data_IF_883219898957
#
_entry.id   IF_883219898957
#
_cell.length_a   1.000
_cell.length_b   1.000
_cell.length_c   1.000
_cell.angle_alpha   90.00
_cell.angle_beta   90.00
_cell.angle_gamma   90.00
#
_symmetry.space_group_name_H-M   'P 1'
#
loop_
_entity.id
_entity.type
_entity.pdbx_description
1 polymer ?
#
# COMPACT_ATOMS: atom_id res chain seq x y z
N UNK A 1 -2.22 -12.48 -1.88
CA UNK A 1 -1.84 -10.75 -2.52
C UNK A 1 -2.89 -10.89 -3.44
N UNK A 2 -3.66 -9.36 -3.69
CA UNK A 2 -4.51 -9.38 -4.45
C UNK A 2 -5.04 -8.39 -4.35
N UNK A 3 -5.06 -7.43 -6.04
CA UNK A 3 -5.52 -6.53 -5.69
C UNK A 3 -6.98 -5.65 -6.07
N UNK A 4 -7.57 -4.89 -5.72
CA UNK A 4 -8.91 -4.83 -6.04
C UNK A 4 -9.52 -4.23 -6.91
N UNK A 5 -8.61 -3.80 -8.09
CA UNK A 5 -8.71 -3.72 -9.50
C UNK A 5 -8.86 -5.30 -10.07
N UNK A 6 -8.14 -6.20 -9.62
CA UNK A 6 -8.80 -7.67 -9.94
C UNK A 6 -9.94 -7.98 -10.14
N UNK A 7 -10.62 -6.98 -9.56
CA UNK A 7 -11.83 -8.17 -8.70
C UNK A 7 -13.75 -7.37 -9.96
N UNK A 8 -12.27 -6.04 -10.57
CA UNK A 8 -13.51 -5.28 -11.59
C UNK A 8 -13.24 -5.79 -12.94
N UNK A 9 -14.57 -6.60 -13.68
CA UNK A 9 -13.84 -6.91 -14.98
C UNK A 9 -15.16 -6.58 -15.68
N UNK A 10 -15.47 -6.24 -16.95
CA UNK A 10 -16.55 -6.29 -17.84
C UNK A 10 -17.38 -7.19 -17.78
N UNK A 11 -17.01 -8.21 -17.52
CA UNK A 11 -18.31 -9.89 -17.24
C UNK A 11 -18.84 -9.74 -15.76
N UNK A 12 -20.34 -9.35 -15.99
CA UNK A 12 -21.17 -9.44 -14.73
C UNK A 12 -20.82 -10.76 -13.99
N UNK A 13 -20.59 -10.61 -12.75
CA UNK A 13 -20.43 -12.05 -12.05
C UNK A 13 -18.91 -12.62 -11.55
N UNK A 14 -18.03 -12.25 -12.73
CA UNK A 14 -16.43 -12.85 -11.83
C UNK A 14 -15.73 -12.13 -10.87
N UNK A 15 -15.80 -10.91 -10.52
CA UNK A 15 -15.93 -10.30 -9.11
C UNK A 15 -16.37 -11.03 -8.24
N UNK A 16 -17.72 -11.36 -8.08
CA UNK A 16 -18.30 -11.94 -6.93
C UNK A 16 -17.71 -13.39 -6.55
N UNK A 17 -17.40 -14.01 -7.65
CA UNK A 17 -17.27 -15.37 -8.21
C UNK A 17 -15.33 -15.58 -7.23
N UNK A 18 -14.43 -14.64 -8.01
CA UNK A 18 -13.02 -14.50 -7.36
C UNK A 18 -13.58 -14.11 -5.95
N UNK A 19 -14.11 -13.51 -5.50
CA UNK A 19 -14.01 -13.08 -3.66
C UNK A 19 -14.69 -14.50 -3.35
N UNK A 20 -15.68 -14.92 -3.45
CA UNK A 20 -15.64 -16.50 -2.92
C UNK A 20 -15.12 -17.47 -3.20
N UNK A 21 -13.76 -17.75 -4.72
CA UNK A 21 -12.70 -18.48 -4.74
C UNK A 21 -11.75 -17.69 -3.82
N UNK A 22 -11.60 -16.88 -3.33
CA UNK A 22 -10.19 -16.24 -2.60
C UNK A 22 -10.75 -16.85 -1.20
N UNK A 23 -11.49 -16.35 -0.53
CA UNK A 23 -12.18 -16.84 1.08
C UNK A 23 -12.42 -18.21 1.04
N UNK A 24 -12.42 -19.26 -0.03
CA UNK A 24 -12.32 -20.55 0.01
C UNK A 24 -11.29 -21.31 0.34
N UNK A 25 -10.52 -20.63 -0.31
CA UNK A 25 -8.61 -20.79 -0.87
C UNK A 25 -8.28 -20.21 0.89
N UNK A 26 -8.50 -19.09 1.38
CA UNK A 26 -8.04 -19.00 2.87
C UNK A 26 -8.40 -19.74 3.79
N UNK A 27 -9.69 -20.40 3.44
CA UNK A 27 -10.51 -21.35 4.55
C UNK A 27 -9.61 -22.48 4.55
N UNK A 28 -9.39 -22.95 3.35
CA UNK A 28 -7.95 -24.61 3.25
C UNK A 28 -7.05 -24.18 3.66
N UNK A 29 -6.35 -23.18 3.43
CA UNK A 29 -5.33 -22.75 3.78
C UNK A 29 -5.27 -22.20 5.05
N UNK A 30 -5.62 -22.04 6.18
CA UNK A 30 -5.96 -21.67 7.30
C UNK A 30 -4.83 -22.08 8.43
N UNK A 31 -4.15 -21.61 9.15
CA UNK A 31 -4.13 -19.91 8.95
C UNK A 31 -3.33 -18.89 8.04
N UNK A 32 -4.59 -18.27 7.56
CA UNK A 32 -3.47 -16.99 6.57
C UNK A 32 -4.29 -15.64 6.32
N UNK A 33 -3.69 -14.96 5.87
CA UNK A 33 -3.71 -13.56 5.59
C UNK A 33 -4.26 -13.11 4.24
N UNK A 34 -5.36 -12.90 4.39
CA UNK A 34 -6.37 -12.27 3.16
C UNK A 34 -5.71 -10.98 2.47
N UNK A 35 -4.69 -10.30 1.91
CA UNK A 35 -4.37 -8.54 1.77
C UNK A 35 -5.17 -8.44 0.45
N UNK A 36 -5.93 -6.99 0.78
CA UNK A 36 -6.68 -6.75 -0.69
C UNK A 36 -6.18 -4.79 -0.96
N UNK A 37 -5.30 -5.16 -1.53
CA UNK A 37 -4.68 -3.20 -1.94
C UNK A 37 -5.99 -2.82 -2.77
N UNK A 38 -6.02 -1.20 -3.00
CA UNK A 38 -6.87 -0.92 -3.28
C UNK A 38 -8.62 -1.05 -3.27
N UNK A 39 -8.60 -1.36 -2.11
CA UNK A 39 -10.18 -1.98 -1.74
C UNK A 39 -11.09 -0.96 -1.84
N UNK A 40 -11.14 0.38 -2.02
CA UNK A 40 -12.08 1.33 -2.95
C UNK A 40 -12.51 1.38 -4.33
N UNK A 41 -11.66 -0.22 -5.31
CA UNK A 41 -12.43 -0.38 -6.38
C UNK A 41 -13.06 -1.03 -6.30
N UNK A 42 -13.35 -1.74 -5.23
CA UNK A 42 -14.59 -3.01 -4.60
C UNK A 42 -15.48 -2.28 -3.76
N UNK A 43 -14.97 -1.41 -2.89
CA UNK A 43 -15.38 -1.38 -1.93
C UNK A 43 -16.31 0.09 -2.18
N UNK A 44 -16.39 1.04 -2.68
CA UNK A 44 -16.86 2.48 -3.17
C UNK A 44 -18.26 2.32 -2.70
N UNK A 45 -18.93 3.38 -1.87
CA UNK A 45 -20.30 3.89 -2.21
C UNK A 45 -21.19 4.08 -3.42
N UNK A 46 -21.90 3.34 -3.30
CA UNK A 46 -22.98 3.45 -4.75
C UNK A 46 -22.89 4.92 -5.27
N UNK A 47 -22.67 5.43 -6.22
CA UNK A 47 -23.22 6.31 -7.16
C UNK A 47 -24.23 6.01 -7.87
N UNK A 48 -25.38 6.90 -8.07
CA UNK A 48 -26.34 6.76 -9.70
C UNK A 48 -26.26 6.03 -10.70
N UNK A 49 -25.44 5.99 -11.16
CA UNK A 49 -25.24 5.76 -11.86
C UNK A 49 -24.31 3.81 -12.65
N UNK A 50 -25.33 3.47 -12.38
CA UNK A 50 -25.14 1.52 -13.02
C UNK A 50 -24.18 1.11 -13.18
N UNK A 51 -23.30 0.73 -11.36
CA UNK A 51 -22.21 -0.49 -12.04
C UNK A 51 -23.03 -1.27 -11.11
N UNK A 52 -23.70 -2.72 -11.55
CA UNK A 52 -24.51 -3.33 -10.79
C UNK A 52 -23.39 -4.65 -10.18
N UNK A 53 -22.32 -5.12 -11.43
CA UNK A 53 -21.26 -5.55 -11.35
C UNK A 53 -20.73 -5.57 -9.88
N UNK A 54 -20.21 -4.26 -9.75
CA UNK A 54 -19.43 -3.68 -8.94
C UNK A 54 -20.05 -4.14 -7.30
N UNK A 55 -21.68 -3.79 -7.40
CA UNK A 55 -22.44 -3.44 -5.79
C UNK A 55 -22.50 -5.17 -5.69
N UNK A 56 -22.51 -6.35 -6.60
CA UNK A 56 -22.38 -7.45 -6.52
C UNK A 56 -21.28 -8.20 -5.44
N UNK A 57 -19.95 -7.54 -6.32
CA UNK A 57 -18.71 -7.50 -5.56
C UNK A 57 -18.62 -7.34 -4.28
N UNK A 58 -18.98 -6.13 -3.98
CA UNK A 58 -19.10 -5.37 -3.02
C UNK A 58 -19.90 -6.46 -1.64
N UNK A 59 -21.29 -6.86 -2.65
CA UNK A 59 -22.14 -7.87 -1.47
C UNK A 59 -21.60 -8.68 -0.91
N UNK A 60 -20.93 -9.92 -1.95
CA UNK A 60 -20.07 -10.81 -1.87
C UNK A 60 -19.26 -10.79 -1.16
N UNK A 61 -18.40 -9.76 -0.98
CA UNK A 61 -17.29 -9.39 -0.03
C UNK A 61 -17.98 -9.37 1.62
N UNK A 62 -19.27 -8.90 1.50
CA UNK A 62 -19.66 -8.44 2.84
C UNK A 62 -20.23 -9.70 3.34
N UNK A 63 -20.80 -10.53 2.65
CA UNK A 63 -21.49 -12.19 2.61
C UNK A 63 -20.13 -12.69 3.75
N UNK A 64 -19.23 -12.79 2.77
CA UNK A 64 -17.74 -13.86 2.93
C UNK A 64 -17.41 -13.03 4.53
N UNK A 65 -17.73 -11.71 4.21
CA UNK A 65 -16.44 -11.55 6.20
C UNK A 65 -17.50 -12.08 7.21
N UNK A 66 -19.05 -11.75 6.83
CA UNK A 66 -20.17 -11.88 8.43
C UNK A 66 -20.23 -13.40 8.27
N UNK A 67 -19.54 -13.95 7.07
CA UNK A 67 -19.43 -15.61 7.43
C UNK A 67 -18.53 -16.29 8.00
N UNK A 68 -17.86 -15.43 8.59
CA UNK A 68 -16.29 -16.06 9.56
C UNK A 68 -16.76 -16.41 10.94
N UNK A 69 -16.19 -17.77 11.33
CA UNK A 69 -16.34 -17.53 13.19
C UNK A 69 -15.33 -17.22 13.71
N UNK A 70 -14.80 -17.16 14.73
CA UNK A 70 -13.83 -16.72 15.73
C UNK A 70 -11.94 -17.76 15.25
N UNK A 71 -13.13 -19.21 14.78
CA UNK A 71 -12.26 -20.15 14.85
C UNK A 71 -11.51 -20.51 13.46
N UNK A 72 -11.71 -19.49 12.80
CA UNK A 72 -11.09 -19.80 11.15
C UNK A 72 -9.84 -19.43 10.88
N UNK A 73 -8.89 -18.58 11.89
CA UNK A 73 -7.97 -18.16 11.86
C UNK A 73 -7.65 -17.90 10.64
N UNK A 74 -8.40 -16.50 9.77
CA UNK A 74 -8.10 -15.62 8.93
C UNK A 74 -7.96 -14.14 9.49
N UNK A 75 -7.21 -13.62 8.99
CA UNK A 75 -6.84 -12.31 8.94
C UNK A 75 -7.02 -11.44 8.01
N UNK A 76 -8.05 -10.84 7.73
CA UNK A 76 -8.07 -9.60 6.22
C UNK A 76 -7.66 -8.44 6.59
N UNK A 77 -7.17 -7.98 5.71
CA UNK A 77 -6.16 -6.58 5.35
C UNK A 77 -6.79 -5.73 4.39
N UNK A 78 -7.07 -4.57 4.44
CA UNK A 78 -6.99 -4.01 3.25
C UNK A 78 -7.16 -2.91 3.00
N UNK A 79 -6.16 -2.30 2.16
CA UNK A 79 -5.52 -0.95 1.88
C UNK A 79 -5.97 0.04 0.66
N UNK A 80 -6.38 1.08 1.14
CA UNK A 80 -7.03 2.15 0.45
C UNK A 80 -6.26 3.36 0.65
N UNK A 81 -6.09 4.22 -0.47
CA UNK A 81 -5.79 5.84 -0.05
C UNK A 81 -6.82 6.49 -0.06
N UNK A 82 -8.40 6.10 -0.42
CA UNK A 82 -9.56 6.70 -0.22
C UNK A 82 -10.55 6.10 1.13
N UNK A 83 -10.36 6.17 1.63
CA UNK A 83 -11.32 6.01 3.05
C UNK A 83 -12.69 6.82 2.74
N UNK A 84 -12.91 7.97 2.58
CA UNK A 84 -14.32 8.60 2.30
C UNK A 84 -14.84 7.76 1.34
N UNK A 85 -14.50 6.97 0.13
CA UNK A 85 -15.02 6.91 -0.59
C UNK A 85 -16.04 5.26 -0.37
N UNK A 86 -15.10 4.53 0.80
CA UNK A 86 -15.68 3.67 0.96
C UNK A 86 -17.16 3.06 1.66
N UNK A 87 -17.79 2.26 1.05
CA UNK A 87 -19.10 1.92 1.74
C UNK A 87 -18.91 1.32 3.40
N UNK A 88 -19.93 2.17 4.17
CA UNK A 88 -19.99 2.42 5.69
C UNK A 88 -20.45 0.82 5.89
N UNK A 89 -20.93 0.07 5.16
CA UNK A 89 -20.98 -1.21 5.54
C UNK A 89 -19.38 -1.84 5.24
N UNK A 90 -18.60 -1.67 4.96
CA UNK A 90 -17.52 -2.31 5.30
C UNK A 90 -16.75 -1.77 6.54
N UNK A 91 -16.75 -0.99 7.15
CA UNK A 91 -16.49 -0.33 8.18
C UNK A 91 -16.95 -0.63 9.36
N UNK A 92 -17.78 -1.32 9.51
CA UNK A 92 -18.97 -1.34 10.55
C UNK A 92 -18.20 -2.60 11.79
N UNK A 93 -18.15 -2.77 13.15
CA UNK A 93 -18.22 -4.27 13.47
C UNK A 93 -17.73 -5.42 13.19
N UNK A 94 -16.90 -6.28 13.48
CA UNK A 94 -16.76 -7.62 13.11
C UNK A 94 -16.68 -7.52 11.63
N UNK A 95 -16.01 -6.58 10.88
CA UNK A 95 -15.70 -6.09 9.35
C UNK A 95 -13.90 -6.02 8.97
N UNK A 96 -13.95 -4.80 8.78
CA UNK A 96 -12.72 -4.04 9.01
C UNK A 96 -12.90 -2.76 10.12
N UNK A 97 -12.90 -3.20 11.16
CA UNK A 97 -13.48 -2.44 12.56
C UNK A 97 -12.13 -1.86 12.76
N UNK A 98 -11.02 -2.42 12.26
CA UNK A 98 -9.69 -1.62 13.07
C UNK A 98 -9.00 -0.86 11.85
N UNK A 99 -8.72 0.11 12.17
CA UNK A 99 -8.75 1.77 11.19
C UNK A 99 -7.08 1.87 11.86
N UNK A 100 -6.01 1.59 10.97
CA UNK A 100 -4.44 2.05 10.63
C UNK A 100 -4.49 3.34 9.79
N UNK A 101 -4.09 4.32 10.29
CA UNK A 101 -3.79 5.29 9.48
C UNK A 101 -2.07 5.70 9.41
N UNK A 102 -1.89 5.70 8.24
CA UNK A 102 -0.50 5.67 8.18
C UNK A 102 -0.58 7.20 7.33
N UNK A 103 0.16 7.87 8.41
CA UNK A 103 1.00 9.58 7.92
C UNK A 103 2.36 9.34 7.15
N UNK A 104 2.32 10.76 6.48
CA UNK A 104 3.88 11.37 6.11
C UNK A 104 4.70 10.83 7.00
N UNK A 105 6.04 10.56 6.84
CA UNK A 105 6.53 10.12 7.78
C UNK A 105 7.87 11.36 8.07
N UNK A 106 7.60 11.57 9.64
CA UNK A 106 8.37 12.80 10.34
C UNK A 106 9.70 12.75 10.35
N UNK A 107 10.56 13.40 10.96
CA UNK A 107 11.89 13.70 10.79
C UNK A 107 12.80 12.63 11.22
N UNK A 108 12.40 11.77 12.05
CA UNK A 108 13.42 10.35 12.39
C UNK A 108 12.93 9.11 11.51
N UNK A 109 11.34 8.99 11.23
CA UNK A 109 10.93 7.99 10.00
C UNK A 109 11.76 8.47 8.75
N UNK A 110 11.90 9.85 8.39
CA UNK A 110 12.72 9.71 6.81
C UNK A 110 13.87 9.95 7.02
N UNK A 111 14.39 9.20 7.80
CA UNK A 111 16.07 9.12 8.49
C UNK A 111 16.21 7.87 8.49
N UNK A 112 15.14 7.04 9.24
CA UNK A 112 15.36 5.57 8.71
C UNK A 112 15.09 5.10 7.61
N UNK A 113 14.17 5.34 7.16
CA UNK A 113 13.86 5.29 5.14
C UNK A 113 15.02 5.53 4.63
N UNK A 114 15.73 6.73 4.75
CA UNK A 114 17.13 6.87 4.23
C UNK A 114 18.26 5.80 3.68
N UNK A 115 18.42 5.29 5.39
CA UNK A 115 19.14 4.49 6.04
C UNK A 115 18.94 2.47 5.28
N UNK A 116 17.98 2.60 5.13
CA UNK A 116 17.12 1.74 4.34
C UNK A 116 17.56 1.79 3.33
N UNK A 117 17.15 2.55 2.62
CA UNK A 117 17.94 2.68 0.79
C UNK A 117 18.88 3.37 0.49
N UNK A 118 19.73 3.75 1.63
CA UNK A 118 20.97 3.41 1.38
C UNK A 118 22.19 2.48 1.66
N UNK A 119 21.35 1.75 2.73
CA UNK A 119 22.37 0.52 3.20
C UNK A 119 23.65 -0.33 2.31
N UNK A 120 23.10 -0.50 1.36
CA UNK A 120 23.87 -1.44 0.02
C UNK A 120 24.51 -0.41 -1.00
N UNK A 121 24.38 1.04 -0.79
CA UNK A 121 25.26 1.74 -1.33
C UNK A 121 26.53 2.50 -1.28
N UNK A 122 27.54 2.26 -1.76
CA UNK A 122 29.03 3.23 -1.55
C UNK A 122 28.33 5.08 -1.15
N UNK A 123 28.21 4.63 -0.03
CA UNK A 123 28.05 5.89 0.64
C UNK A 123 29.57 6.87 0.91
N UNK A 124 29.80 7.54 0.51
CA UNK A 124 31.28 8.25 1.45
C UNK A 124 30.91 9.06 2.81
N UNK A 125 32.03 8.82 3.22
CA UNK A 125 32.10 8.94 4.74
C UNK A 125 31.39 10.02 5.26
N UNK A 126 31.16 11.20 4.55
CA UNK A 126 30.91 12.60 4.57
C UNK A 126 29.40 12.91 4.31
N UNK A 127 28.46 11.49 3.81
CA UNK A 127 27.37 11.72 3.80
C UNK A 127 26.67 12.10 5.15
N UNK A 128 25.44 12.94 5.81
CA UNK A 128 24.41 13.10 6.85
C UNK A 128 23.40 13.02 5.95
N UNK A 129 22.89 11.47 6.41
CA UNK A 129 21.94 11.00 6.16
C UNK A 129 20.37 12.37 7.35
N UNK A 130 21.24 12.64 8.25
CA UNK A 130 20.21 13.31 9.04
C UNK A 130 19.83 14.56 8.54
N UNK A 131 20.69 15.21 8.01
CA UNK A 131 21.00 16.85 7.21
C UNK A 131 19.43 16.31 6.03
N UNK A 132 19.90 15.03 5.53
CA UNK A 132 19.06 14.77 4.10
C UNK A 132 17.36 15.12 4.69
N UNK A 133 17.56 14.21 5.67
CA UNK A 133 15.87 13.86 6.52
C UNK A 133 15.55 14.99 7.24
N UNK A 134 16.24 16.02 7.31
CA UNK A 134 15.58 17.44 7.43
C UNK A 134 15.59 18.72 6.23
N UNK A 135 16.19 18.34 5.06
CA UNK A 135 16.02 18.78 3.73
C UNK A 135 14.43 18.57 2.82
N UNK A 136 14.37 16.77 3.08
CA UNK A 136 13.01 16.10 2.67
C UNK A 136 11.80 16.71 3.56
N UNK A 137 11.39 17.69 4.03
CA UNK A 137 10.25 17.62 4.73
C UNK A 137 9.08 17.06 3.76
N UNK A 138 8.73 17.18 4.03
CA UNK A 138 6.79 16.60 3.03
C UNK A 138 7.29 15.34 2.17
N UNK A 139 7.85 14.60 1.99
CA UNK A 139 8.48 13.73 1.34
C UNK A 139 7.95 12.06 2.06
N UNK A 140 7.54 11.63 0.50
CA UNK A 140 7.00 9.84 1.39
C UNK A 140 8.12 9.55 1.16
N UNK A 141 8.37 7.77 1.32
CA UNK A 141 8.58 6.54 1.56
C UNK A 141 9.48 6.20 -0.19
N UNK A 142 8.59 6.89 -1.33
CA UNK A 142 8.87 6.63 -2.43
C UNK A 142 9.75 7.85 -3.19
N UNK A 143 9.09 8.97 -2.26
CA UNK A 143 10.21 9.87 -2.98
C UNK A 143 11.90 9.83 -2.20
N UNK A 144 11.72 9.54 -1.16
CA UNK A 144 12.91 9.36 -0.21
C UNK A 144 14.10 8.20 -1.14
N UNK A 145 13.12 6.99 -1.55
CA UNK A 145 13.66 6.05 -2.09
C UNK A 145 14.67 6.59 -3.17
N UNK A 146 13.25 7.49 -4.26
CA UNK A 146 13.79 8.05 -5.58
C UNK A 146 15.06 8.64 -5.32
N UNK A 147 15.25 9.40 -4.15
CA UNK A 147 16.45 10.11 -4.06
C UNK A 147 17.83 9.67 -4.02
N UNK A 148 17.44 8.40 -3.27
CA UNK A 148 18.56 7.16 -2.99
C UNK A 148 18.94 6.65 -4.17
N UNK A 149 17.98 6.45 -5.28
CA UNK A 149 18.52 5.83 -6.18
C UNK A 149 18.99 7.33 -7.42
N UNK A 150 18.33 8.30 -7.53
CA UNK A 150 19.13 9.30 -8.38
C UNK A 150 20.38 9.55 -8.14
N UNK A 151 20.40 9.68 -6.95
CA UNK A 151 22.06 10.26 -6.25
C UNK A 151 22.87 9.08 -6.68
N UNK A 152 23.00 7.80 -6.61
CA UNK A 152 23.77 6.70 -7.37
C UNK A 152 24.05 7.13 -8.78
N UNK A 153 22.45 7.53 -9.39
CA UNK A 153 22.95 8.02 -10.77
C UNK A 153 23.67 8.63 -11.14
N UNK A 154 23.68 9.99 -10.49
CA UNK A 154 24.31 11.10 -10.69
C UNK A 154 25.81 10.94 -10.25
N UNK A 155 25.88 9.92 -8.76
CA UNK A 155 27.80 9.50 -9.03
C UNK A 155 28.27 8.75 -10.25
N UNK A 156 27.58 7.96 -10.65
CA UNK A 156 27.84 7.19 -11.60
C UNK A 156 28.30 7.69 -12.95
N UNK A 157 27.35 9.13 -13.37
CA UNK A 157 27.40 9.77 -14.32
C UNK A 157 28.57 10.84 -14.36
N UNK A 158 28.47 11.23 -13.14
CA UNK A 158 30.32 11.82 -13.11
C UNK A 158 31.65 10.92 -12.50
N UNK A 159 31.49 9.62 -12.46
CA UNK A 159 32.22 8.78 -12.44
C UNK A 159 33.08 8.57 -12.00
N UNK A 160 32.09 8.77 -10.19
CA UNK A 160 32.60 8.62 -8.88
C UNK A 160 32.30 7.21 -8.15
N UNK A 161 33.74 6.73 -7.61
CA UNK A 161 32.95 5.38 -7.31
C UNK A 161 31.74 5.51 -5.66
N UNK A 162 32.05 6.82 -5.29
CA UNK A 162 31.09 6.72 -3.87
C UNK A 162 29.87 7.95 -3.89
N UNK A 163 28.84 7.89 -3.86
CA UNK A 163 27.47 8.84 -3.39
C UNK A 163 28.08 10.26 -2.65
N UNK A 164 28.20 11.08 -2.88
CA UNK A 164 28.69 12.31 -2.25
C UNK A 164 27.30 13.02 -1.47
N UNK A 165 27.52 13.88 -0.61
CA UNK A 165 26.51 15.10 -0.39
C UNK A 165 25.67 16.15 -1.62
N UNK A 166 26.90 15.94 -2.76
CA UNK A 166 26.68 17.06 -4.09
C UNK A 166 25.36 15.61 -4.71
N UNK A 167 25.90 14.42 -4.76
CA UNK A 167 24.97 13.93 -5.57
C UNK A 167 23.29 13.74 -5.00
N UNK A 168 23.48 13.35 -3.52
CA UNK A 168 22.75 13.93 -3.08
C UNK A 168 21.44 15.34 -3.20
N UNK A 169 22.18 16.74 -3.37
CA UNK A 169 21.76 17.68 -3.25
C UNK A 169 21.51 17.75 -5.24
N UNK A 170 21.97 17.08 -5.95
CA UNK A 170 20.95 17.15 -7.32
C UNK A 170 20.20 16.43 -7.08
N UNK A 171 20.42 15.25 -6.37
CA UNK A 171 19.00 14.46 -6.70
C UNK A 171 17.22 14.64 -5.76
N UNK A 172 17.78 16.17 -5.27
CA UNK A 172 16.89 16.78 -4.05
C UNK A 172 16.04 18.17 -5.05
N UNK A 173 16.95 18.81 -5.94
CA UNK A 173 16.96 19.48 -7.08
C UNK A 173 15.78 19.17 -8.00
#
# INVERSE_FOLDING_TARGET
NVTGSEFVEKYVGVGAKRVRTLFEKARQEAPSIIFIDEIDAIGARRHSESNNEKDQTLNQLLVEMDGFNKDDNIIIVGATNRLDLLDEALLRPGRFDRHIRINSPNYNSRYEILKVHTKNKPLHKEVDLKLLARKTHGFNGAHLANIANEAAIFAVRDNSSEITNYHFDKAIE
#
